data_IF_049831562331
#
_entry.id   IF_049831562331
#
_cell.length_a   1.000
_cell.length_b   1.000
_cell.length_c   1.000
_cell.angle_alpha   90.00
_cell.angle_beta   90.00
_cell.angle_gamma   90.00
#
_symmetry.space_group_name_H-M   'P 1'
#
loop_
_entity.id
_entity.type
_entity.pdbx_description
1 polymer ?
#
# COMPACT_ATOMS: atom_id res chain seq x y z
N UNK A 1 47.76 -35.15 -18.15
CA UNK A 1 48.72 -34.01 -17.57
C UNK A 1 48.17 -32.44 -18.33
N UNK A 2 47.83 -31.86 -17.90
CA UNK A 2 47.48 -30.96 -16.78
C UNK A 2 46.77 -29.97 -17.10
N UNK A 3 45.18 -30.12 -16.54
CA UNK A 3 44.22 -29.14 -16.41
C UNK A 3 45.14 -27.52 -16.45
N UNK A 4 44.97 -26.94 -17.11
CA UNK A 4 45.30 -25.31 -17.04
C UNK A 4 44.20 -24.44 -16.06
N UNK A 5 43.96 -24.23 -14.96
CA UNK A 5 43.21 -23.49 -14.52
C UNK A 5 43.63 -22.20 -14.51
N UNK A 6 42.90 -21.51 -15.48
CA UNK A 6 42.84 -19.33 -15.52
C UNK A 6 42.69 -19.47 -14.08
N UNK A 7 43.91 -18.89 -12.98
CA UNK A 7 43.07 -17.92 -12.02
C UNK A 7 42.85 -16.56 -12.51
N UNK A 8 41.50 -15.59 -12.29
CA UNK A 8 41.23 -14.85 -13.30
C UNK A 8 42.11 -13.62 -11.33
N UNK A 9 43.26 -13.08 -11.61
CA UNK A 9 43.66 -12.16 -10.90
C UNK A 9 42.77 -10.94 -10.55
N UNK A 10 41.94 -10.37 -9.20
CA UNK A 10 41.27 -9.33 -8.45
C UNK A 10 42.55 -8.71 -8.15
N UNK A 11 42.46 -7.35 -9.05
CA UNK A 11 43.69 -6.37 -8.35
C UNK A 11 42.72 -5.26 -8.01
N UNK A 12 42.72 -4.75 -7.21
CA UNK A 12 42.35 -3.33 -6.55
C UNK A 12 43.11 -2.47 -5.82
N UNK A 13 44.51 -2.61 -5.71
CA UNK A 13 45.38 -1.57 -4.86
C UNK A 13 46.86 -2.21 -5.37
N UNK A 14 47.51 -0.85 -5.04
CA UNK A 14 49.25 -0.74 -6.29
C UNK A 14 50.22 -0.68 -5.02
N UNK A 15 49.58 -1.72 -4.27
CA UNK A 15 50.56 -1.84 -2.45
C UNK A 15 51.50 -3.02 -3.33
N UNK A 16 52.53 -3.25 -3.74
CA UNK A 16 53.40 -4.37 -3.77
C UNK A 16 54.44 -3.63 -2.96
N UNK A 17 54.72 -4.75 -2.34
CA UNK A 17 56.33 -4.44 -1.33
C UNK A 17 57.18 -5.61 -2.33
N UNK A 18 58.37 -4.86 -2.71
CA UNK A 18 59.74 -5.77 -3.35
C UNK A 18 59.47 -6.70 -4.56
N UNK A 19 58.44 -6.54 -5.34
CA UNK A 19 58.12 -6.93 -6.50
C UNK A 19 57.58 -8.41 -7.00
N UNK A 20 57.64 -9.15 -5.32
CA UNK A 20 57.04 -10.33 -5.85
C UNK A 20 54.99 -10.28 -5.36
N UNK A 21 54.54 -10.93 -6.39
CA UNK A 21 52.85 -10.97 -6.40
C UNK A 21 52.35 -11.65 -5.19
N UNK A 22 51.94 -10.82 -4.14
CA UNK A 22 51.23 -11.57 -3.06
C UNK A 22 50.35 -12.09 -3.04
N UNK A 23 50.11 -13.05 -2.78
CA UNK A 23 49.16 -13.90 -2.89
C UNK A 23 48.29 -14.32 -1.25
N UNK A 24 46.93 -13.68 -1.17
CA UNK A 24 45.85 -13.80 -0.26
C UNK A 24 45.04 -14.50 -0.41
N UNK A 25 44.57 -15.75 0.20
CA UNK A 25 43.36 -16.45 -0.01
C UNK A 25 42.35 -16.05 0.93
N UNK A 26 41.28 -15.65 0.91
CA UNK A 26 40.29 -15.72 2.02
C UNK A 26 39.09 -16.55 1.62
N UNK A 27 38.80 -17.33 2.85
CA UNK A 27 37.60 -18.11 2.61
C UNK A 27 36.49 -17.67 2.47
N UNK A 28 36.04 -16.47 2.50
CA UNK A 28 34.97 -15.56 2.23
C UNK A 28 34.85 -15.49 0.26
N UNK A 29 33.59 -16.33 0.10
CA UNK A 29 33.44 -15.34 -1.32
C UNK A 29 33.60 -13.41 -1.55
N UNK A 30 34.10 -13.46 -2.48
CA UNK A 30 34.30 -11.78 -2.82
C UNK A 30 32.34 -11.70 -2.78
N UNK A 31 32.35 -10.71 -0.97
CA UNK A 31 30.81 -10.14 -1.03
C UNK A 31 30.73 -9.16 -2.53
N UNK A 32 29.57 -9.20 -3.10
CA UNK A 32 29.60 -7.82 -4.24
C UNK A 32 29.59 -6.95 -2.95
N UNK A 33 29.75 -6.11 -3.36
CA UNK A 33 29.69 -4.35 -3.12
C UNK A 33 28.74 -3.56 -3.63
N UNK A 34 27.46 -3.34 -2.10
CA UNK A 34 26.29 -2.72 -2.69
C UNK A 34 26.26 -1.64 -2.63
N UNK A 35 26.11 -0.84 -3.27
CA UNK A 35 26.04 0.47 -2.97
C UNK A 35 25.52 0.90 -1.39
N UNK A 36 25.09 0.20 -1.00
CA UNK A 36 24.39 0.43 0.72
C UNK A 36 24.83 -0.57 1.66
N UNK A 37 24.83 0.04 2.89
CA UNK A 37 25.18 -0.74 4.22
C UNK A 37 24.33 -2.07 4.30
N UNK A 38 23.81 -3.19 4.42
CA UNK A 38 23.24 -3.55 4.79
C UNK A 38 23.19 -3.86 6.17
N UNK A 39 21.66 -3.17 6.78
CA UNK A 39 21.05 -3.00 7.77
C UNK A 39 19.67 -3.25 8.43
N UNK A 40 19.34 -3.51 9.58
CA UNK A 40 18.34 -4.23 9.95
C UNK A 40 18.42 -5.34 10.90
N UNK A 41 17.39 -5.75 11.69
CA UNK A 41 17.01 -6.87 11.61
C UNK A 41 17.14 -7.73 11.69
N UNK A 42 17.05 -8.09 10.24
CA UNK A 42 17.40 -9.76 9.25
C UNK A 42 19.06 -9.57 9.00
N UNK A 43 19.39 -8.70 8.68
CA UNK A 43 21.17 -8.62 8.52
C UNK A 43 21.62 -8.71 9.77
N UNK A 44 20.99 -8.13 10.76
CA UNK A 44 21.40 -8.53 11.98
C UNK A 44 21.58 -9.83 12.60
N UNK A 45 20.62 -10.53 12.73
CA UNK A 45 19.98 -11.82 12.91
C UNK A 45 21.17 -12.51 11.97
N UNK A 46 21.34 -12.68 10.92
CA UNK A 46 22.40 -13.40 10.11
C UNK A 46 23.83 -13.25 10.40
N UNK A 47 24.36 -12.05 11.11
CA UNK A 47 25.67 -11.67 11.56
C UNK A 47 25.74 -12.22 12.48
N UNK A 48 24.86 -12.09 13.93
CA UNK A 48 24.98 -13.27 15.06
C UNK A 48 25.31 -14.50 14.75
N UNK A 49 24.36 -15.36 14.23
CA UNK A 49 24.45 -16.53 13.60
C UNK A 49 25.45 -16.86 12.73
N UNK A 50 26.25 -16.53 12.16
CA UNK A 50 27.57 -16.24 11.45
C UNK A 50 28.97 -16.10 12.86
N UNK A 51 28.63 -15.06 13.74
CA UNK A 51 30.04 -15.05 14.82
C UNK A 51 29.41 -15.97 15.89
N UNK A 52 28.06 -17.44 15.47
CA UNK A 52 27.95 -17.90 16.34
C UNK A 52 27.24 -17.43 17.61
N UNK A 53 26.70 -16.42 17.80
CA UNK A 53 25.86 -15.97 18.77
C UNK A 53 24.58 -16.03 18.80
N UNK A 54 24.21 -17.84 17.81
CA UNK A 54 22.61 -17.31 17.61
C UNK A 54 21.83 -17.80 19.56
N UNK A 55 21.01 -16.66 19.22
CA UNK A 55 20.14 -16.83 20.77
C UNK A 55 19.36 -18.40 20.25
N UNK A 56 19.80 -19.67 20.62
CA UNK A 56 18.74 -20.74 20.54
C UNK A 56 17.45 -20.23 21.02
N UNK A 57 16.57 -20.08 20.42
CA UNK A 57 14.95 -20.71 20.84
C UNK A 57 15.31 -21.86 20.63
N UNK A 58 15.28 -22.97 21.79
CA UNK A 58 14.93 -24.40 21.84
C UNK A 58 13.72 -24.36 21.52
N UNK A 59 13.32 -24.97 20.20
CA UNK A 59 11.91 -25.03 20.20
C UNK A 59 12.17 -26.69 20.46
N UNK A 60 11.96 -27.44 21.56
CA UNK A 60 11.16 -29.03 21.54
C UNK A 60 10.07 -29.14 22.49
N UNK A 61 9.37 -29.97 22.08
CA UNK A 61 8.42 -30.52 22.30
C UNK A 61 8.13 -31.20 23.14
N UNK A 62 7.92 -30.68 24.43
CA UNK A 62 7.01 -32.06 25.73
C UNK A 62 5.65 -31.41 25.92
N UNK A 63 5.11 -32.57 26.47
CA UNK A 63 3.40 -31.99 27.16
C UNK A 63 3.56 -32.37 28.70
N UNK A 64 3.44 -31.78 29.66
CA UNK A 64 3.37 -32.22 30.90
C UNK A 64 2.62 -30.67 31.63
N UNK A 65 1.36 -30.53 32.02
CA UNK A 65 1.12 -29.64 33.07
C UNK A 65 1.51 -29.72 34.26
N UNK A 66 1.77 -28.60 35.05
CA UNK A 66 1.57 -28.65 36.54
C UNK A 66 2.21 -27.19 36.90
N UNK A 67 1.77 -26.56 38.07
CA UNK A 67 1.52 -24.96 38.28
C UNK A 67 3.00 -25.01 39.46
N UNK A 68 3.72 -23.81 39.46
CA UNK A 68 3.81 -23.07 40.52
C UNK A 68 4.45 -21.77 41.38
N UNK A 69 4.05 -20.84 42.02
CA UNK A 69 4.37 -20.05 42.08
C UNK A 69 5.83 -19.51 42.74
N UNK A 70 6.22 -18.06 42.18
CA UNK A 70 6.67 -17.18 43.03
C UNK A 70 8.43 -16.03 42.85
N UNK A 71 7.56 -14.99 42.31
CA UNK A 71 8.96 -13.71 42.77
C UNK A 71 10.31 -14.00 42.79
N UNK A 72 10.76 -13.10 41.76
CA UNK A 72 11.48 -11.63 41.32
C UNK A 72 12.15 -11.53 40.86
N UNK A 73 12.73 -10.25 40.09
CA UNK A 73 12.46 -9.14 41.03
C UNK A 73 13.22 -8.15 39.65
N UNK A 74 12.55 -7.03 38.93
CA UNK A 74 12.94 -5.90 38.43
C UNK A 74 13.88 -5.83 37.26
N UNK A 75 13.76 -5.23 36.03
CA UNK A 75 14.88 -3.95 35.40
C UNK A 75 13.89 -3.28 34.42
N UNK A 76 13.57 -2.23 34.83
CA UNK A 76 12.46 -1.24 34.34
C UNK A 76 13.68 -0.19 33.13
N UNK A 77 13.67 -0.68 31.57
CA UNK A 77 14.34 -0.07 30.29
C UNK A 77 13.19 0.16 29.82
N UNK A 78 12.41 1.89 29.71
CA UNK A 78 11.64 2.44 29.07
C UNK A 78 11.46 2.00 27.15
N UNK A 79 10.69 1.69 27.13
CA UNK A 79 10.14 1.79 25.67
C UNK A 79 8.83 2.69 25.37
N UNK A 80 9.28 4.02 24.80
CA UNK A 80 7.81 4.76 24.22
C UNK A 80 6.96 4.06 24.12
N UNK A 81 5.95 4.14 25.13
CA UNK A 81 4.53 4.24 24.74
C UNK A 81 3.79 5.13 23.25
N UNK A 82 4.08 4.66 22.24
CA UNK A 82 3.53 5.55 20.87
C UNK A 82 1.87 4.88 21.37
N UNK A 83 1.20 5.78 22.65
CA UNK A 83 -0.11 5.55 22.33
C UNK A 83 -0.82 5.79 20.80
N UNK A 84 -0.97 5.73 19.93
CA UNK A 84 -2.05 5.68 18.94
C UNK A 84 -3.09 5.36 19.70
N UNK A 85 -4.05 6.79 19.81
CA UNK A 85 -5.23 6.77 20.43
C UNK A 85 -6.29 5.79 19.43
N UNK A 86 -7.04 4.59 19.55
CA UNK A 86 -7.81 4.15 18.79
C UNK A 86 -8.43 5.22 18.51
N UNK A 87 -8.90 5.05 16.90
CA UNK A 87 -9.79 5.70 15.98
C UNK A 87 -10.78 5.03 16.45
N UNK A 88 -12.12 5.14 16.97
CA UNK A 88 -13.68 4.87 17.02
C UNK A 88 -13.99 4.87 15.49
N UNK A 89 -14.24 3.57 15.38
CA UNK A 89 -14.46 3.11 13.54
C UNK A 89 -16.09 3.30 14.36
N UNK A 90 -16.94 4.30 13.74
CA UNK A 90 -17.94 3.94 14.20
C UNK A 90 -18.93 3.74 12.60
N UNK A 91 -19.12 2.62 13.05
CA UNK A 91 -20.47 2.22 11.91
C UNK A 91 -21.34 3.53 11.34
N UNK A 92 -22.02 3.51 10.21
CA UNK A 92 -22.76 4.65 9.60
C UNK A 92 -22.10 5.38 9.55
N UNK A 93 -22.14 5.23 8.09
CA UNK A 93 -21.56 6.73 6.89
C UNK A 93 -21.03 7.83 7.35
N UNK A 94 -19.96 7.68 8.08
CA UNK A 94 -19.13 8.87 8.05
C UNK A 94 -18.92 9.11 6.73
N UNK A 95 -18.72 10.17 6.40
CA UNK A 95 -18.84 11.00 5.51
C UNK A 95 -17.27 11.53 5.76
N UNK A 96 -16.41 10.20 4.87
CA UNK A 96 -14.93 10.05 5.15
C UNK A 96 -14.27 11.54 4.18
N UNK A 97 -13.82 12.69 4.87
CA UNK A 97 -13.19 13.59 4.74
C UNK A 97 -12.53 13.82 2.96
N UNK A 98 -12.53 14.47 2.28
CA UNK A 98 -11.92 14.14 1.07
C UNK A 98 -10.88 14.75 1.09
N UNK A 99 -9.76 13.62 1.39
CA UNK A 99 -8.57 13.95 1.63
C UNK A 99 -7.97 14.85 0.36
N UNK A 100 -8.24 14.31 -1.11
CA UNK A 100 -7.73 15.11 -2.12
C UNK A 100 -8.66 16.67 -2.39
N UNK A 101 -9.58 16.73 -2.11
CA UNK A 101 -10.45 18.31 -1.43
C UNK A 101 -9.40 18.78 -0.81
N UNK A 102 -9.28 18.02 0.59
CA UNK A 102 -8.21 18.87 1.44
C UNK A 102 -6.98 19.36 1.46
N UNK A 103 -6.09 19.01 -0.15
CA UNK A 103 -4.90 19.21 -0.42
C UNK A 103 -5.02 20.14 -1.79
N UNK A 104 -6.36 20.50 -2.05
CA UNK A 104 -6.57 21.42 -3.04
C UNK A 104 -6.79 20.36 -4.61
N UNK A 105 -6.61 18.59 -4.35
CA UNK A 105 -6.31 18.16 -5.32
C UNK A 105 -7.66 17.33 -5.60
N UNK A 106 -8.52 17.96 -5.58
CA UNK A 106 -9.98 17.02 -5.86
C UNK A 106 -10.32 17.22 -7.30
N UNK A 107 -9.45 17.56 -8.65
CA UNK A 107 -9.98 18.08 -9.72
C UNK A 107 -9.11 16.61 -9.90
N UNK A 108 -8.01 16.07 -9.27
CA UNK A 108 -6.97 15.10 -10.12
C UNK A 108 -7.53 14.02 -9.01
N UNK A 109 -8.22 13.91 -8.60
CA UNK A 109 -8.04 12.67 -7.58
C UNK A 109 -7.24 11.60 -7.53
N UNK A 110 -7.12 10.68 -7.76
CA UNK A 110 -6.68 9.08 -7.95
C UNK A 110 -5.80 9.31 -9.53
N UNK A 111 -5.87 10.62 -10.18
CA UNK A 111 -5.03 10.83 -11.41
C UNK A 111 -3.66 11.42 -10.58
N UNK A 112 -3.86 11.96 -9.33
CA UNK A 112 -2.86 12.98 -8.93
C UNK A 112 -1.83 12.30 -8.60
N UNK A 113 -0.38 12.90 -9.10
CA UNK A 113 1.02 12.11 -8.99
C UNK A 113 1.43 12.61 -8.00
N UNK A 114 2.54 11.51 -7.44
CA UNK A 114 2.99 11.60 -6.01
C UNK A 114 3.47 13.12 -5.63
N UNK A 115 4.66 13.32 -6.78
CA UNK A 115 5.04 14.91 -7.13
C UNK A 115 4.00 16.02 -6.87
N UNK A 116 2.73 15.76 -7.58
CA UNK A 116 1.76 16.95 -7.10
C UNK A 116 1.18 16.68 -5.48
N UNK A 117 0.97 15.71 -4.99
CA UNK A 117 0.46 15.51 -3.45
C UNK A 117 1.19 15.98 -2.36
N UNK A 118 3.03 15.63 -3.02
CA UNK A 118 4.07 16.45 -1.86
C UNK A 118 3.92 17.95 -2.55
N UNK A 119 3.95 18.50 -3.62
CA UNK A 119 3.49 19.76 -3.82
C UNK A 119 2.39 20.53 -2.81
N UNK A 120 1.13 20.09 -3.21
CA UNK A 120 -0.21 20.59 -2.49
C UNK A 120 0.42 20.34 -1.51
N UNK A 121 0.67 19.59 -0.72
CA UNK A 121 1.23 18.89 1.22
C UNK A 121 1.65 20.33 1.54
N UNK A 122 2.84 20.55 0.89
CA UNK A 122 3.81 21.98 1.37
C UNK A 122 3.03 23.26 1.13
N UNK A 123 2.27 23.49 -0.46
CA UNK A 123 1.34 24.77 -0.28
C UNK A 123 0.15 24.79 0.92
N UNK A 124 0.05 23.44 1.22
CA UNK A 124 -1.74 23.70 2.28
C UNK A 124 -0.60 24.14 3.70
N UNK A 125 0.13 23.15 3.66
CA UNK A 125 0.65 23.19 5.04
C UNK A 125 1.00 24.92 5.55
N UNK A 126 1.50 25.57 4.57
CA UNK A 126 2.34 26.89 4.42
C UNK A 126 1.21 27.91 4.99
N UNK A 127 0.18 27.43 4.22
CA UNK A 127 -1.48 28.30 4.11
C UNK A 127 -1.94 28.28 5.60
N UNK A 128 -2.36 27.51 6.10
CA UNK A 128 -3.21 26.67 6.87
C UNK A 128 -1.84 26.79 8.59
N UNK A 129 -1.00 26.87 8.83
CA UNK A 129 0.04 26.28 9.52
C UNK A 129 -0.71 27.53 11.11
N UNK A 130 -0.70 26.69 12.00
CA UNK A 130 -1.09 27.25 13.06
C UNK A 130 -1.08 29.04 13.49
N UNK A 131 0.80 28.97 13.25
CA UNK A 131 1.22 30.27 13.82
C UNK A 131 0.89 31.00 12.29
N UNK A 132 0.66 30.88 11.50
CA UNK A 132 0.46 32.30 10.41
C UNK A 132 -1.19 32.60 10.54
N UNK A 133 -1.80 31.59 10.82
CA UNK A 133 -3.22 31.91 10.93
C UNK A 133 -3.80 32.85 12.23
N UNK A 134 -2.81 32.47 13.34
CA UNK A 134 -2.74 33.48 14.54
C UNK A 134 -3.17 34.62 14.44
N UNK A 135 -2.34 35.26 13.13
CA UNK A 135 -3.83 36.62 12.92
C UNK A 135 -5.13 36.90 12.93
N UNK A 136 -6.04 35.65 12.59
CA UNK A 136 -7.23 35.32 12.39
C UNK A 136 -7.61 35.41 14.02
N UNK A 137 -6.97 34.57 15.26
CA UNK A 137 -7.34 35.13 15.98
C UNK A 137 -7.11 36.30 16.98
N UNK A 138 -6.77 37.65 16.40
CA UNK A 138 -7.01 38.28 17.20
C UNK A 138 -8.25 39.36 16.01
N UNK A 139 -8.95 38.60 15.15
CA UNK A 139 -10.22 39.61 14.94
C UNK A 139 -11.06 38.96 15.69
N UNK A 140 -11.19 38.22 16.87
CA UNK A 140 -12.47 37.54 17.47
C UNK A 140 -12.24 38.73 18.72
N UNK A 141 -13.34 39.00 19.24
CA UNK A 141 -13.78 40.02 20.35
C UNK A 141 -13.81 38.62 22.03
N UNK A 142 -14.56 37.96 21.51
CA UNK A 142 -14.38 36.77 22.99
C UNK A 142 -13.74 36.17 23.56
N UNK A 143 -13.25 35.63 23.99
CA UNK A 143 -12.29 34.52 25.09
C UNK A 143 -12.70 33.20 24.17
N UNK A 144 -14.33 33.03 24.05
CA UNK A 144 -15.08 31.64 24.12
C UNK A 144 -14.39 31.66 22.59
N UNK A 145 -14.81 32.71 21.40
CA UNK A 145 -14.69 32.49 20.10
C UNK A 145 -13.18 32.31 19.85
N UNK A 146 -12.21 33.06 20.13
CA UNK A 146 -10.72 32.58 20.44
C UNK A 146 -10.54 31.48 20.48
N UNK A 147 -10.91 30.55 21.54
CA UNK A 147 -10.64 29.06 21.45
C UNK A 147 -11.26 28.18 20.76
N UNK A 148 -12.39 28.79 19.97
CA UNK A 148 -13.23 27.63 19.04
C UNK A 148 -12.25 27.99 17.68
N UNK A 149 -11.85 29.23 16.92
CA UNK A 149 -11.31 29.21 16.27
C UNK A 149 -9.90 28.50 16.09
N UNK A 150 -9.20 28.79 17.53
CA UNK A 150 -8.01 28.02 17.67
C UNK A 150 -8.20 26.78 17.08
N UNK A 151 -8.89 26.01 17.70
CA UNK A 151 -9.91 24.71 17.60
C UNK A 151 -9.90 24.33 16.37
N UNK A 152 -10.83 24.86 15.58
CA UNK A 152 -11.00 25.06 14.03
C UNK A 152 -9.31 25.09 13.50
N UNK A 153 -9.02 25.65 13.28
CA UNK A 153 -7.19 25.81 13.02
C UNK A 153 -6.45 24.55 12.95
N UNK A 154 -6.33 24.31 14.53
CA UNK A 154 -5.46 23.00 14.68
C UNK A 154 -6.29 21.50 13.96
N UNK A 155 -7.79 21.67 13.86
CA UNK A 155 -8.64 20.52 13.56
C UNK A 155 -8.33 20.33 11.94
N UNK A 156 -8.25 21.37 11.27
CA UNK A 156 -8.08 21.45 9.89
C UNK A 156 -6.74 21.04 9.48
N UNK A 157 -5.67 21.70 9.71
CA UNK A 157 -4.32 21.46 9.74
C UNK A 157 -4.34 19.82 10.34
N UNK A 158 -4.67 19.69 11.02
CA UNK A 158 -4.37 18.10 11.18
C UNK A 158 -4.93 17.06 10.17
N UNK A 159 -5.90 17.55 9.97
CA UNK A 159 -6.90 16.82 8.53
C UNK A 159 -5.94 17.26 7.39
N UNK A 160 -5.71 18.07 7.26
CA UNK A 160 -4.55 17.79 6.12
C UNK A 160 -3.18 17.22 6.40
N UNK A 161 -2.53 17.19 7.29
CA UNK A 161 -1.89 16.00 7.90
C UNK A 161 -2.17 14.76 7.45
N UNK A 162 -3.62 14.54 8.32
CA UNK A 162 -4.30 13.06 7.95
C UNK A 162 -3.73 12.32 6.53
N UNK A 163 -4.77 13.63 5.41
CA UNK A 163 -4.87 13.45 3.97
C UNK A 163 -3.84 13.17 3.30
N UNK A 164 -2.39 13.68 4.03
CA UNK A 164 -1.21 14.00 3.23
C UNK A 164 -0.73 12.18 3.67
N UNK A 165 -0.43 11.59 5.22
CA UNK A 165 -0.38 10.52 5.17
C UNK A 165 -1.15 9.34 4.53
N UNK A 166 -2.19 9.32 4.25
CA UNK A 166 -2.75 8.51 3.73
C UNK A 166 -2.67 8.67 1.97
N UNK A 167 -2.72 9.84 1.61
CA UNK A 167 -2.02 9.68 -0.08
C UNK A 167 -1.13 9.22 -0.76
N UNK A 168 0.02 9.72 0.55
CA UNK A 168 1.25 9.49 0.13
C UNK A 168 1.96 8.08 0.45
N UNK A 169 1.12 7.32 1.13
CA UNK A 169 1.45 5.71 1.09
C UNK A 169 0.93 4.96 -0.01
N UNK A 170 1.11 4.49 -0.58
CA UNK A 170 1.05 4.06 -1.42
C UNK A 170 -0.89 2.49 -1.27
N UNK A 171 -0.45 1.83 -0.47
CA UNK A 171 -1.25 0.84 -0.05
C UNK A 171 -2.39 1.79 0.51
N UNK A 172 -2.31 2.65 1.86
CA UNK A 172 -3.28 3.27 2.12
C UNK A 172 -4.14 4.49 1.00
N UNK A 173 -3.25 4.58 0.57
CA UNK A 173 -3.94 5.75 -0.93
C UNK A 173 -4.97 4.31 -1.88
N UNK A 174 -4.63 3.47 -1.93
CA UNK A 174 -5.31 2.19 -2.74
C UNK A 174 -6.82 1.83 -2.22
N UNK A 175 -6.12 1.27 -1.08
CA UNK A 175 -7.81 1.61 0.07
C UNK A 175 -8.50 2.57 0.43
N UNK A 176 -8.25 3.85 0.19
CA UNK A 176 -8.68 5.10 0.41
C UNK A 176 -9.23 5.62 -1.58
N UNK A 177 -8.69 5.08 -2.05
CA UNK A 177 -9.83 5.29 -3.85
C UNK A 177 -10.28 4.08 -4.15
N UNK A 178 -9.91 2.99 -3.51
CA UNK A 178 -11.73 1.68 -3.22
C UNK A 178 -13.08 1.92 -2.85
N UNK A 179 -12.78 2.88 -1.68
CA UNK A 179 -13.65 3.52 -1.14
C UNK A 179 -14.56 5.06 -1.74
N UNK A 180 -13.86 5.17 -2.47
CA UNK A 180 -14.45 6.36 -3.08
C UNK A 180 -15.89 5.98 -3.97
N UNK A 181 -17.06 6.66 -3.98
CA UNK A 181 -18.13 6.35 -5.14
C UNK A 181 -17.44 6.10 -6.52
N UNK A 182 -18.28 4.99 -6.69
CA UNK A 182 -18.02 4.26 -8.09
C UNK A 182 -19.44 3.28 -8.82
N UNK A 183 -19.14 3.55 -9.89
CA UNK A 183 -20.42 3.27 -10.85
C UNK A 183 -19.92 1.42 -11.17
N UNK A 184 -20.73 0.40 -10.23
CA UNK A 184 -20.38 -0.89 -10.51
C UNK A 184 -21.70 -1.40 -11.86
N UNK A 185 -22.51 -0.77 -12.15
CA UNK A 185 -23.19 -1.38 -13.27
C UNK A 185 -22.15 -1.63 -14.63
N UNK A 186 -22.52 -2.58 -15.08
CA UNK A 186 -22.32 -4.14 -15.88
C UNK A 186 -23.58 -3.59 -17.36
N UNK A 187 -23.25 -3.60 -18.60
CA UNK A 187 -24.04 -3.27 -19.51
C UNK A 187 -23.86 -5.16 -20.31
N UNK A 188 -25.61 -5.18 -19.99
CA UNK A 188 -25.44 -6.84 -20.61
C UNK A 188 -26.01 -7.33 -21.62
N UNK A 189 -26.38 -5.88 -22.44
CA UNK A 189 -26.92 -6.06 -23.59
C UNK A 189 -26.73 -5.09 -24.06
N UNK A 190 -26.70 -4.70 -25.97
CA UNK A 190 -27.17 -3.55 -26.70
C UNK A 190 -27.49 -4.08 -28.09
N UNK A 191 -27.51 -2.87 -28.91
CA UNK A 191 -27.58 -2.92 -30.46
C UNK A 191 -26.59 -2.82 -31.41
N UNK A 192 -26.20 -3.91 -32.47
CA UNK A 192 -25.22 -3.60 -32.65
C UNK A 192 -24.18 -2.25 -32.88
N UNK A 193 -24.77 -1.54 -33.40
CA UNK A 193 -24.87 0.15 -33.84
C UNK A 193 -24.33 0.92 -32.08
N UNK A 194 -24.79 0.53 -31.11
CA UNK A 194 -24.42 1.42 -30.26
C UNK A 194 -23.07 0.46 -29.19
N UNK A 195 -22.76 -0.48 -29.27
CA UNK A 195 -21.70 -1.45 -28.70
C UNK A 195 -20.45 -0.76 -28.32
N UNK A 196 -20.21 0.43 -29.18
CA UNK A 196 -18.81 1.19 -28.68
C UNK A 196 -18.96 2.22 -28.22
N UNK A 197 -20.77 2.81 -27.99
CA UNK A 197 -21.10 3.91 -26.95
C UNK A 197 -21.47 3.15 -25.34
N UNK A 198 -22.13 1.72 -25.16
CA UNK A 198 -22.44 1.25 -24.19
C UNK A 198 -21.10 0.51 -23.46
N UNK A 199 -20.06 -0.33 -24.52
CA UNK A 199 -19.12 -1.09 -24.00
C UNK A 199 -17.54 0.02 -23.46
N UNK A 200 -17.66 0.67 -24.20
CA UNK A 200 -16.77 1.52 -24.78
C UNK A 200 -16.36 2.37 -22.99
N UNK A 201 -17.15 2.94 -22.35
CA UNK A 201 -17.25 3.96 -21.45
C UNK A 201 -16.95 2.79 -20.09
N UNK A 202 -17.55 1.53 -20.22
CA UNK A 202 -17.43 0.53 -18.75
C UNK A 202 -16.43 0.14 -19.10
N UNK A 203 -15.69 -0.08 -19.75
CA UNK A 203 -14.56 -0.65 -20.24
C UNK A 203 -13.35 0.25 -19.54
N UNK A 204 -13.54 1.92 -19.81
CA UNK A 204 -13.01 2.89 -19.45
C UNK A 204 -12.88 2.73 -18.08
N UNK A 205 -14.26 3.21 -17.11
CA UNK A 205 -14.76 3.26 -16.01
C UNK A 205 -13.80 1.95 -15.28
N UNK A 206 -14.03 0.49 -15.77
CA UNK A 206 -13.30 0.01 -15.17
C UNK A 206 -11.79 -0.36 -15.35
N UNK A 207 -11.32 0.21 -16.08
CA UNK A 207 -10.01 0.09 -16.12
C UNK A 207 -8.96 1.17 -15.40
N UNK A 208 -10.15 2.12 -14.94
CA UNK A 208 -9.02 2.79 -13.62
C UNK A 208 -8.50 1.48 -12.60
N UNK A 209 -8.89 0.63 -12.30
CA UNK A 209 -8.38 -0.42 -11.04
C UNK A 209 -7.47 -1.49 -11.73
N UNK A 210 -7.08 -1.19 -13.07
CA UNK A 210 -5.94 -2.02 -13.72
C UNK A 210 -4.86 -1.46 -12.53
N UNK A 211 -4.26 -2.95 -12.70
CA UNK A 211 -2.54 -3.02 -11.96
C UNK A 211 -1.96 -3.05 -13.56
N UNK A 212 -1.80 -3.19 -14.58
CA UNK A 212 -1.23 -3.24 -15.76
C UNK A 212 -1.89 -1.87 -16.91
N UNK A 213 -0.87 -1.43 -17.14
CA UNK A 213 -0.93 0.05 -17.74
C UNK A 213 0.05 -0.60 -18.87
N UNK A 214 -0.22 0.35 -20.05
CA UNK A 214 -1.60 1.15 -20.19
C UNK A 214 -2.98 0.28 -20.72
N UNK A 215 -4.08 0.86 -20.07
CA UNK A 215 -5.28 0.35 -20.43
C UNK A 215 -5.32 0.58 -21.98
N UNK A 216 -5.87 -0.92 -22.84
CA UNK A 216 -6.11 -0.88 -24.33
C UNK A 216 -7.55 -0.44 -24.59
N UNK A 217 -7.75 0.31 -25.14
CA UNK A 217 -9.04 0.85 -26.17
C UNK A 217 -9.91 -0.19 -26.85
N UNK A 218 -11.47 -0.09 -26.58
CA UNK A 218 -12.05 -1.07 -26.90
C UNK A 218 -12.11 -0.41 -29.12
N UNK A 219 -11.53 0.56 -29.25
CA UNK A 219 -11.41 0.94 -30.36
C UNK A 219 -13.02 1.38 -31.30
N UNK A 220 -13.05 0.93 -32.46
CA UNK A 220 -13.93 1.25 -33.43
C UNK A 220 -14.55 0.21 -34.16
N UNK A 221 -15.46 0.09 -35.31
CA UNK A 221 -15.45 -0.83 -36.43
C UNK A 221 -14.62 -0.83 -36.96
N UNK A 222 -13.69 -0.35 -37.41
CA UNK A 222 -12.25 -0.58 -38.40
C UNK A 222 -10.84 -0.88 -37.77
N UNK A 223 -11.05 -1.15 -36.29
CA UNK A 223 -10.31 -1.74 -35.50
C UNK A 223 -9.33 -3.26 -35.84
N UNK A 224 -8.50 -3.32 -36.54
CA UNK A 224 -7.41 -4.31 -36.62
C UNK A 224 -7.80 -6.00 -35.82
N UNK A 225 -8.61 -7.01 -36.27
CA UNK A 225 -8.80 -8.07 -35.78
C UNK A 225 -7.62 -8.38 -34.63
N UNK A 226 -6.54 -8.27 -35.12
CA UNK A 226 -5.38 -8.34 -34.54
C UNK A 226 -5.57 -7.44 -32.84
N UNK A 227 -5.80 -6.46 -33.32
CA UNK A 227 -5.59 -5.24 -31.80
C UNK A 227 -7.34 -5.31 -30.95
N UNK A 228 -8.16 -6.14 -31.62
CA UNK A 228 -9.04 -6.67 -31.05
C UNK A 228 -9.00 -7.83 -29.68
N UNK A 229 -7.90 -9.08 -30.92
CA UNK A 229 -7.66 -10.19 -30.11
C UNK A 229 -6.92 -9.23 -28.52
N UNK A 230 -5.94 -8.65 -28.72
CA UNK A 230 -5.32 -7.73 -27.65
C UNK A 230 -5.59 -7.44 -26.77
N UNK A 231 -6.98 -6.73 -27.15
CA UNK A 231 -7.58 -6.02 -26.30
C UNK A 231 -8.21 -6.93 -25.28
N UNK A 232 -9.34 -7.68 -25.56
CA UNK A 232 -9.69 -9.24 -25.16
C UNK A 232 -8.49 -10.27 -24.19
N UNK A 233 -7.53 -10.28 -24.78
CA UNK A 233 -6.38 -10.79 -24.27
C UNK A 233 -6.01 -9.89 -22.99
N UNK A 234 -6.24 -8.66 -22.80
CA UNK A 234 -5.72 -8.02 -21.45
C UNK A 234 -6.95 -8.08 -20.68
N UNK A 235 -8.39 -8.13 -20.84
CA UNK A 235 -9.40 -8.27 -20.26
C UNK A 235 -9.41 -9.39 -19.66
N UNK A 236 -9.39 -10.11 -20.80
CA UNK A 236 -9.52 -11.53 -19.92
C UNK A 236 -8.45 -12.03 -18.58
N UNK A 237 -7.42 -11.25 -19.16
CA UNK A 237 -5.87 -11.02 -18.01
C UNK A 237 -6.12 -10.18 -17.14
N UNK A 238 -7.44 -9.40 -17.03
CA UNK A 238 -7.23 -8.16 -16.26
C UNK A 238 -6.88 -8.53 -14.16
N UNK A 239 -6.05 -7.84 -14.18
CA UNK A 239 -5.81 -7.47 -12.63
C UNK A 239 -6.08 -6.86 -11.90
N UNK A 240 -7.06 -7.09 -11.23
CA UNK A 240 -7.51 -5.00 -10.07
C UNK A 240 -6.46 -5.15 -9.01
N UNK A 241 -6.54 -3.82 -8.95
CA UNK A 241 -5.98 -3.26 -7.55
C UNK A 241 -6.88 -2.95 -6.74
N UNK A 242 -8.17 -2.92 -6.94
CA UNK A 242 -9.13 -2.48 -5.94
C UNK A 242 -8.95 -3.58 -4.71
N UNK A 243 -9.37 -2.22 -3.53
CA UNK A 243 -9.44 -3.42 -2.24
C UNK A 243 -10.74 -2.71 -1.51
N UNK A 244 -11.05 -4.12 -0.72
CA UNK A 244 -12.86 -4.08 -0.25
C UNK A 244 -13.08 -3.63 0.99
N UNK A 245 -12.16 -2.74 2.05
CA UNK A 245 -11.63 -2.31 3.55
C UNK A 245 -13.68 -2.53 4.04
N UNK A 246 -14.32 -2.22 3.82
CA UNK A 246 -15.69 -1.58 4.44
C UNK A 246 -16.47 -2.78 4.65
N UNK A 247 -15.93 -4.01 4.15
CA UNK A 247 -16.63 -4.86 4.02
C UNK A 247 -16.45 -6.44 5.38
N UNK A 248 -15.29 -5.41 6.32
CA UNK A 248 -14.86 -6.09 6.99
C UNK A 248 -16.01 -6.10 8.59
N UNK A 249 -16.72 -7.15 8.82
CA UNK A 249 -17.66 -7.36 9.65
C UNK A 249 -17.11 -6.89 11.20
N UNK A 250 -16.16 -7.95 11.14
CA UNK A 250 -15.47 -7.74 12.52
C UNK A 250 -14.69 -6.84 12.85
N UNK A 251 -14.95 -6.06 14.10
CA UNK A 251 -13.91 -5.12 14.39
C UNK A 251 -12.63 -5.57 15.37
N UNK A 252 -11.77 -5.35 14.81
CA UNK A 252 -10.27 -6.10 15.91
C UNK A 252 -9.79 -5.37 17.42
N UNK A 253 -10.49 -4.27 17.31
CA UNK A 253 -10.43 -3.91 18.62
C UNK A 253 -11.62 -3.83 19.39
N UNK A 254 -12.78 -4.96 19.31
CA UNK A 254 -13.65 -5.76 19.84
C UNK A 254 -13.04 -7.18 20.01
N UNK A 255 -11.79 -7.40 20.15
CA UNK A 255 -11.34 -8.98 20.47
C UNK A 255 -10.66 -8.60 21.99
N UNK A 256 -11.77 -9.76 22.52
CA UNK A 256 -11.27 -10.20 24.06
C UNK A 256 -9.99 -10.85 24.17
N UNK A 257 -9.51 -11.65 23.25
CA UNK A 257 -8.24 -12.25 23.42
C UNK A 257 -7.49 -12.44 22.85
N UNK A 258 -6.15 -12.30 22.46
CA UNK A 258 -5.43 -12.63 20.66
C UNK A 258 -5.82 -13.53 20.13
N UNK A 259 -6.27 -14.99 20.50
CA UNK A 259 -6.98 -16.03 20.21
C UNK A 259 -8.40 -15.22 19.13
N UNK A 260 -9.05 -14.74 19.78
CA UNK A 260 -10.42 -13.81 19.20
C UNK A 260 -9.82 -13.42 18.16
N UNK A 261 -8.90 -12.12 18.44
CA UNK A 261 -8.34 -11.05 17.44
C UNK A 261 -7.89 -12.35 16.32
N UNK A 262 -6.96 -13.18 15.75
CA UNK A 262 -6.81 -13.84 15.49
C UNK A 262 -7.88 -14.24 14.39
N UNK A 263 -9.04 -14.79 14.76
CA UNK A 263 -10.04 -15.71 14.21
C UNK A 263 -10.85 -14.22 13.88
N UNK A 264 -11.24 -13.08 14.26
CA UNK A 264 -11.92 -12.02 13.37
C UNK A 264 -10.95 -11.05 12.10
N UNK A 265 -9.63 -11.54 12.60
CA UNK A 265 -8.61 -11.19 11.14
C UNK A 265 -8.72 -12.07 10.18
N UNK A 266 -8.87 -13.91 10.21
CA UNK A 266 -9.41 -14.55 9.70
C UNK A 266 -10.82 -14.90 8.57
N UNK A 267 -11.97 -13.94 9.42
CA UNK A 267 -13.16 -13.79 9.19
C UNK A 267 -13.29 -12.64 7.89
N UNK A 268 -12.45 -11.64 8.37
CA UNK A 268 -12.54 -10.47 8.02
C UNK A 268 -11.87 -10.72 6.43
N UNK A 269 -10.60 -11.52 6.68
CA UNK A 269 -9.83 -12.10 5.25
C UNK A 269 -10.89 -12.91 4.20
N UNK A 270 -11.43 -13.30 5.12
CA UNK A 270 -12.86 -14.79 3.97
C UNK A 270 -13.53 -13.68 3.48
N UNK A 271 -14.06 -12.47 4.16
CA UNK A 271 -15.35 -11.79 3.57
C UNK A 271 -14.73 -10.70 2.45
N UNK A 272 -13.47 -10.26 2.78
CA UNK A 272 -12.70 -9.72 1.67
C UNK A 272 -12.30 -10.74 0.06
N UNK A 273 -11.94 -11.79 0.55
CA UNK A 273 -11.58 -12.69 -0.24
C UNK A 273 -12.80 -12.93 -1.31
N UNK A 274 -14.42 -13.18 -0.86
CA UNK A 274 -15.59 -13.47 -1.62
C UNK A 274 -16.02 -11.70 -2.37
N UNK A 275 -15.62 -11.11 -1.16
CA UNK A 275 -15.67 -9.38 -2.16
C UNK A 275 -14.79 -9.21 -3.52
N UNK A 276 -13.61 -9.97 -3.83
CA UNK A 276 -12.84 -9.98 -4.27
C UNK A 276 -13.17 -10.97 -5.64
N UNK A 277 -13.59 -12.21 -5.22
CA UNK A 277 -14.02 -12.75 -6.15
C UNK A 277 -15.18 -12.56 -6.53
N UNK A 278 -16.62 -11.87 -6.21
CA UNK A 278 -17.74 -11.33 -6.68
C UNK A 278 -17.07 -10.01 -7.81
N UNK A 279 -16.07 -9.51 -7.54
CA UNK A 279 -15.86 -8.52 -8.49
C UNK A 279 -14.94 -9.23 -9.60
N UNK A 280 -14.62 -10.01 -9.36
CA UNK A 280 -13.87 -10.55 -10.88
C UNK A 280 -14.63 -11.24 -11.64
N UNK A 281 -15.87 -11.97 -10.95
CA UNK A 281 -16.67 -12.47 -11.58
C UNK A 281 -17.63 -11.19 -12.34
N UNK A 282 -17.70 -10.04 -11.30
CA UNK A 282 -18.24 -9.18 -12.32
C UNK A 282 -17.54 -8.36 -13.51
N UNK A 283 -16.54 -8.36 -13.17
CA UNK A 283 -15.73 -7.89 -14.72
C UNK A 283 -15.26 -8.90 -15.73
N UNK A 284 -15.36 -10.14 -15.12
CA UNK A 284 -15.56 -11.00 -16.32
C UNK A 284 -16.92 -11.40 -16.94
N UNK A 285 -17.89 -11.01 -16.53
CA UNK A 285 -19.02 -10.69 -16.92
C UNK A 285 -19.48 -9.48 -17.62
N UNK A 286 -18.68 -8.70 -17.73
CA UNK A 286 -18.13 -7.67 -18.43
C UNK A 286 -17.58 -7.97 -19.48
N UNK A 287 -16.65 -8.68 -19.92
CA UNK A 287 -15.83 -8.82 -20.99
C UNK A 287 -16.53 -10.26 -22.00
N UNK A 288 -17.27 -10.84 -21.04
CA UNK A 288 -17.48 -11.74 -21.59
C UNK A 288 -19.45 -11.38 -22.65
N UNK A 289 -19.98 -10.15 -21.74
CA UNK A 289 -21.10 -9.71 -22.71
C UNK A 289 -20.87 -8.83 -23.68
N UNK A 290 -19.45 -8.40 -23.12
CA UNK A 290 -18.99 -7.27 -24.87
C UNK A 290 -18.89 -8.63 -25.93
N UNK A 291 -17.63 -9.58 -25.30
CA UNK A 291 -17.65 -10.19 -26.71
C UNK A 291 -18.29 -11.16 -27.16
N UNK A 292 -19.53 -11.48 -26.86
CA UNK A 292 -20.96 -11.85 -27.33
C UNK A 292 -21.37 -11.10 -28.38
N UNK A 293 -21.20 -9.76 -28.14
CA UNK A 293 -21.65 -8.61 -28.55
C UNK A 293 -21.12 -7.77 -29.83
N UNK A 294 -19.96 -7.55 -29.81
CA UNK A 294 -19.09 -7.34 -30.72
C UNK A 294 -19.08 -7.44 -32.08
N UNK A 295 -19.39 -6.65 -33.15
CA UNK A 295 -19.31 -6.67 -34.01
C UNK A 295 -18.46 -7.35 -35.15
N UNK A 296 -17.22 -6.96 -34.30
CA UNK A 296 -16.06 -7.18 -35.06
C UNK A 296 -15.68 -8.80 -35.22
N UNK A 297 -16.53 -9.51 -34.21
CA UNK A 297 -15.97 -10.90 -33.73
C UNK A 297 -17.08 -12.02 -34.36
#
# INVERSE_FOLDING_TARGET
MGSKRTCLLITYSPEIVDGVPLYVSSNCLPVKASKYEPAGHSFHAVALKLRGLDEKEDTETDDRSVSSDDKSQDFSAGSDNFSSKGKKKSGSGSQQQDHYALLGLGNLRFLATEDQIRKSYRDMALKHHPDKQAALLLHETTEAAKQAKKDEIESHFKAIQEAYEVLMDPTKRRIFDSTDEFDDDIPTDCAPQDFFKVFGPAFMRNGRWSVTQPIPSLGDDATPVVDVDQFYNFWYNFKSWREFPHEDEYDLEQAESREHKRWMERQNAKIQEKAKKVEYTRVRNLVDNAYRKDPRI
#
